data_IF_774577212292
#
_entry.id   IF_774577212292
#
_cell.length_a   1.000
_cell.length_b   1.000
_cell.length_c   1.000
_cell.angle_alpha   90.00
_cell.angle_beta   90.00
_cell.angle_gamma   90.00
#
_symmetry.space_group_name_H-M   'P 1'
#
loop_
_entity.id
_entity.type
_entity.pdbx_description
1 polymer ?
#
# COMPACT_ATOMS: atom_id res chain seq x y z
N UNK A 1 24.54 -25.56 18.99
CA UNK A 1 23.40 -25.86 19.05
C UNK A 1 22.66 -25.13 17.86
N UNK A 2 23.12 -25.26 16.83
CA UNK A 2 22.71 -24.70 15.01
C UNK A 2 21.20 -24.90 14.99
N UNK A 3 20.73 -23.92 14.75
CA UNK A 3 19.69 -23.81 15.05
C UNK A 3 18.97 -23.58 13.31
N UNK A 4 18.63 -24.63 12.79
CA UNK A 4 18.01 -24.68 11.44
C UNK A 4 16.97 -24.20 11.17
N UNK A 5 16.78 -23.03 10.13
CA UNK A 5 15.47 -22.01 10.36
C UNK A 5 14.95 -23.03 9.03
N UNK A 6 13.62 -23.58 8.76
CA UNK A 6 13.25 -24.12 8.27
C UNK A 6 12.12 -23.25 7.38
N UNK A 7 12.36 -22.98 6.25
CA UNK A 7 11.56 -21.72 5.66
C UNK A 7 9.71 -22.49 5.38
N UNK A 8 8.84 -21.65 6.11
CA UNK A 8 7.16 -21.89 5.75
C UNK A 8 6.69 -21.29 4.44
N UNK A 9 6.00 -22.19 4.23
CA UNK A 9 4.91 -21.12 2.95
C UNK A 9 3.71 -20.90 3.49
N UNK A 10 3.09 -19.75 3.75
CA UNK A 10 1.94 -19.11 4.50
C UNK A 10 1.01 -18.93 3.43
N UNK A 11 1.04 -19.02 2.27
CA UNK A 11 -0.11 -18.60 1.18
C UNK A 11 0.46 -19.20 -0.02
N UNK A 12 -0.89 -19.65 -0.69
CA UNK A 12 -0.61 -20.84 -2.02
C UNK A 12 -1.54 -20.20 -3.64
N UNK A 13 -2.13 -19.00 -3.26
CA UNK A 13 -2.79 -18.77 -4.10
C UNK A 13 -1.93 -18.20 -5.51
N UNK A 14 -2.55 -18.28 -6.69
CA UNK A 14 -1.69 -17.90 -7.79
C UNK A 14 -2.40 -16.33 -8.26
N UNK A 15 -1.52 -15.92 -7.47
CA UNK A 15 -1.47 -14.11 -7.51
C UNK A 15 -0.44 -13.58 -7.28
N UNK A 16 0.23 -12.43 -7.20
CA UNK A 16 0.82 -11.49 -6.61
C UNK A 16 0.95 -11.17 -5.24
N UNK A 17 2.28 -11.47 -4.30
CA UNK A 17 2.49 -11.44 -3.41
C UNK A 17 3.28 -10.56 -2.53
N UNK A 18 3.43 -9.31 -3.24
CA UNK A 18 4.69 -8.63 -2.75
C UNK A 18 4.49 -7.74 -1.12
N UNK A 19 5.61 -7.57 -0.97
CA UNK A 19 5.90 -6.89 0.34
C UNK A 19 6.93 -5.85 -0.21
N UNK A 20 6.54 -4.72 0.62
CA UNK A 20 6.95 -3.92 0.74
C UNK A 20 8.59 -4.06 1.25
N UNK A 21 9.70 -3.15 0.64
CA UNK A 21 11.02 -3.64 1.49
C UNK A 21 11.03 -3.28 2.76
N UNK A 22 9.69 -2.58 3.71
CA UNK A 22 9.36 -2.90 5.63
C UNK A 22 8.25 -2.28 5.71
N UNK A 23 8.47 -2.56 6.94
CA UNK A 23 6.97 -1.64 7.11
C UNK A 23 5.92 -2.75 7.33
N UNK A 24 6.25 -3.97 7.35
CA UNK A 24 5.07 -5.43 6.89
C UNK A 24 4.36 -5.95 7.48
N UNK A 25 4.78 -5.46 8.96
CA UNK A 25 4.14 -6.39 9.92
C UNK A 25 3.26 -5.49 10.69
N UNK A 26 1.83 -6.53 11.19
CA UNK A 26 1.00 -5.54 12.33
C UNK A 26 1.77 -5.30 13.38
N UNK A 27 1.40 -4.56 14.42
CA UNK A 27 2.05 -4.27 15.98
C UNK A 27 1.91 -5.45 16.60
N UNK A 28 1.07 -6.29 16.17
CA UNK A 28 1.02 -7.87 16.88
C UNK A 28 1.75 -8.88 16.42
N UNK A 29 2.72 -8.49 15.16
CA UNK A 29 3.51 -9.45 14.95
C UNK A 29 2.68 -10.46 14.17
N UNK A 30 1.36 -10.67 14.21
CA UNK A 30 0.79 -12.13 13.97
C UNK A 30 0.32 -11.32 11.97
N UNK A 31 0.23 -10.60 11.77
CA UNK A 31 0.23 -10.67 10.25
C UNK A 31 1.00 -9.53 9.44
N UNK A 32 1.50 -10.08 8.06
CA UNK A 32 2.08 -9.39 7.08
C UNK A 32 0.53 -8.50 6.50
N UNK A 33 1.34 -7.49 5.87
CA UNK A 33 0.42 -7.20 4.92
C UNK A 33 1.03 -6.91 3.55
N UNK A 34 0.42 -7.11 2.20
CA UNK A 34 1.01 -7.34 1.19
C UNK A 34 0.19 -6.77 0.17
N UNK A 35 0.98 -6.61 -1.46
CA UNK A 35 -0.12 -5.89 -2.54
C UNK A 35 -0.11 -7.23 -3.39
N UNK A 36 -1.25 -7.15 -4.67
CA UNK A 36 -1.35 -8.26 -5.75
C UNK A 36 -0.80 -7.49 -6.71
N UNK A 37 -0.04 -6.83 -7.25
CA UNK A 37 0.97 -6.90 -8.53
C UNK A 37 0.91 -8.07 -9.08
N UNK A 38 0.70 -8.19 -10.30
CA UNK A 38 1.41 -9.14 -11.04
C UNK A 38 2.49 -9.96 -11.29
N UNK A 39 3.95 -8.15 -11.21
CA UNK A 39 4.62 -8.63 -11.70
C UNK A 39 5.83 -8.95 -10.45
N UNK A 40 6.47 -10.13 -10.58
CA UNK A 40 7.28 -10.28 -9.20
C UNK A 40 8.46 -9.07 -8.30
N UNK A 41 9.05 -8.51 -9.54
CA UNK A 41 9.56 -7.11 -8.97
C UNK A 41 8.75 -5.85 -8.54
N UNK A 42 7.77 -6.19 -8.48
CA UNK A 42 6.68 -4.74 -8.56
C UNK A 42 6.47 -3.52 -9.37
N UNK A 43 7.64 -3.95 -10.56
CA UNK A 43 7.28 -2.81 -11.62
C UNK A 43 6.27 -2.43 -12.04
N UNK A 44 5.09 -3.26 -12.31
CA UNK A 44 3.60 -2.98 -12.90
C UNK A 44 2.82 -2.68 -11.54
N UNK A 45 2.26 -1.71 -12.10
CA UNK A 45 1.13 -1.01 -10.95
C UNK A 45 -0.25 -1.52 -11.37
N UNK A 46 -0.52 -2.47 -11.14
CA UNK A 46 -1.69 -3.46 -11.70
C UNK A 46 -2.00 -4.12 -10.48
N UNK A 47 -1.91 -3.67 -9.16
CA UNK A 47 -2.63 -4.23 -8.27
C UNK A 47 -3.81 -3.81 -7.69
N UNK A 48 -4.86 -5.04 -7.71
CA UNK A 48 -6.19 -4.74 -7.34
C UNK A 48 -6.78 -5.03 -5.91
N UNK A 49 -5.64 -5.58 -5.03
CA UNK A 49 -5.87 -5.64 -3.39
C UNK A 49 -5.29 -5.14 -2.64
N UNK A 50 -5.11 -4.78 -1.33
CA UNK A 50 -4.42 -4.89 -0.23
C UNK A 50 -4.74 -5.87 0.64
N UNK A 51 -3.83 -6.89 0.97
CA UNK A 51 -4.42 -8.11 1.51
C UNK A 51 -3.31 -7.89 2.78
N UNK A 52 -3.70 -8.73 4.18
CA UNK A 52 -3.37 -8.76 4.85
C UNK A 52 -3.22 -10.64 5.22
N UNK A 53 -2.08 -11.50 5.80
CA UNK A 53 -2.00 -13.07 6.26
C UNK A 53 -1.99 -13.08 7.61
N UNK A 54 -2.27 -13.68 8.47
CA UNK A 54 -1.71 -14.33 9.50
C UNK A 54 -0.82 -15.66 9.15
N UNK A 55 -0.19 -15.26 10.61
CA UNK A 55 1.79 -15.55 9.88
C UNK A 55 1.63 -17.56 10.74
N UNK A 56 0.31 -17.38 11.55
CA UNK A 56 0.15 -18.73 12.05
C UNK A 56 -0.82 -20.08 12.01
N UNK A 57 -2.08 -18.94 11.44
CA UNK A 57 -3.08 -19.61 10.41
C UNK A 57 -3.00 -19.45 9.12
N UNK A 58 -2.43 -19.04 8.22
CA UNK A 58 -2.64 -18.83 7.28
C UNK A 58 -3.61 -18.20 6.55
N UNK A 59 -4.43 -17.53 7.92
CA UNK A 59 -5.98 -16.58 7.07
C UNK A 59 -5.46 -15.47 6.88
N UNK A 60 -6.30 -15.34 5.39
CA UNK A 60 -5.75 -13.99 4.57
C UNK A 60 -7.13 -13.14 4.75
N UNK A 61 -6.99 -11.72 4.73
CA UNK A 61 -8.20 -11.16 4.80
C UNK A 61 -7.76 -9.53 3.66
N UNK A 62 -8.70 -9.56 3.02
CA UNK A 62 -8.69 -8.23 1.84
C UNK A 62 -8.96 -7.18 2.90
N UNK A 63 -7.75 -6.05 2.70
CA UNK A 63 -8.21 -4.69 3.39
C UNK A 63 -8.53 -3.65 2.54
N UNK A 64 -8.40 -3.95 0.97
CA UNK A 64 -8.73 -2.55 0.37
C UNK A 64 -9.06 -3.18 -1.25
N UNK A 65 -9.89 -3.24 -1.39
CA UNK A 65 -10.15 -3.47 -3.34
C UNK A 65 -10.19 -2.07 -4.20
N UNK A 66 -9.01 -1.88 -5.18
CA UNK A 66 -9.54 -0.86 -5.99
C UNK A 66 -10.49 -1.01 -6.95
N UNK A 67 -10.84 0.47 -6.77
CA UNK A 67 -12.40 0.07 -7.70
C UNK A 67 -12.03 1.64 -9.24
N UNK A 68 -13.05 1.22 -10.22
CA UNK A 68 -13.15 2.10 -11.13
C UNK A 68 -11.65 2.52 -12.25
N UNK A 69 -11.12 1.41 -12.31
CA UNK A 69 -9.97 1.22 -12.81
C UNK A 69 -8.58 1.89 -12.23
N UNK A 70 -8.56 2.20 -10.85
CA UNK A 70 -7.44 1.66 -10.20
C UNK A 70 -6.28 1.21 -9.79
N UNK A 71 -5.23 1.49 -9.64
CA UNK A 71 -4.79 0.23 -8.60
C UNK A 71 -3.86 0.75 -7.57
N UNK A 72 -3.65 -0.30 -6.63
CA UNK A 72 -3.04 0.16 -5.02
C UNK A 72 -1.89 -1.05 -5.02
N UNK A 73 -0.85 -0.61 -4.38
CA UNK A 73 0.37 -1.23 -3.95
C UNK A 73 0.99 -0.29 -2.75
N UNK A 74 2.45 -1.35 -2.87
CA UNK A 74 3.50 -0.46 -1.76
C UNK A 74 3.13 -0.52 -0.16
N UNK A 75 2.50 -0.81 0.06
CA UNK A 75 1.89 -1.37 1.77
C UNK A 75 2.56 -1.62 2.68
N UNK A 76 2.06 -0.59 3.70
CA UNK A 76 3.22 -0.22 5.16
C UNK A 76 1.88 -0.26 6.49
N UNK A 77 2.45 -1.21 7.78
CA UNK A 77 1.92 -0.76 9.06
C UNK A 77 2.30 0.61 9.73
N UNK A 78 1.35 0.84 10.24
CA UNK A 78 1.40 1.69 11.31
C UNK A 78 1.94 0.99 12.10
N UNK A 79 3.43 1.36 13.03
CA UNK A 79 3.82 0.59 14.07
C UNK A 79 3.15 0.47 15.74
N UNK A 80 2.23 1.03 15.79
CA UNK A 80 1.28 0.78 17.19
C UNK A 80 -0.31 0.57 17.06
N UNK A 81 -0.72 0.82 15.40
CA UNK A 81 -2.23 0.96 15.37
C UNK A 81 -2.49 0.10 14.26
N UNK A 82 -3.29 -0.55 13.94
CA UNK A 82 -4.05 -1.47 13.02
C UNK A 82 -4.56 -0.35 12.13
N UNK A 83 -3.87 0.06 11.53
CA UNK A 83 -3.98 0.73 10.14
C UNK A 83 -2.64 0.69 9.15
N UNK A 84 -2.94 0.77 7.45
CA UNK A 84 -2.19 0.18 6.88
C UNK A 84 -2.47 1.71 5.86
N UNK A 85 -0.82 1.94 5.73
CA UNK A 85 -0.84 3.27 4.40
C UNK A 85 -0.34 2.38 2.86
N UNK A 86 -0.51 2.81 2.05
CA UNK A 86 -0.56 2.17 0.41
C UNK A 86 -0.51 3.04 -0.70
N UNK A 87 0.14 2.83 -1.67
CA UNK A 87 -0.12 3.68 -2.86
C UNK A 87 -1.19 3.52 -3.46
N UNK A 88 -2.59 4.60 -4.31
CA UNK A 88 -3.33 4.78 -5.10
C UNK A 88 -3.11 5.29 -6.37
N UNK A 89 -3.87 4.81 -7.39
CA UNK A 89 -3.72 5.18 -8.34
C UNK A 89 -5.24 6.01 -8.90
N UNK A 90 -5.58 6.91 -9.85
CA UNK A 90 -6.68 8.09 -9.82
C UNK A 90 -7.87 6.29 -10.13
N UNK A 91 -9.19 6.60 -9.80
CA UNK A 91 -10.19 5.95 -10.36
C UNK A 91 -10.58 6.94 -12.02
N UNK A 92 -11.53 6.09 -12.38
CA UNK A 92 -11.77 6.72 -13.88
C UNK A 92 -10.98 7.21 -14.90
N UNK A 93 -9.82 6.59 -15.20
CA UNK A 93 -9.04 7.02 -16.29
C UNK A 93 -9.53 7.49 -17.61
N UNK A 94 -8.86 8.27 -18.39
CA UNK A 94 -9.26 8.44 -19.60
C UNK A 94 -8.78 8.23 -20.47
N UNK A 95 -9.61 7.27 -21.83
CA UNK A 95 -8.64 6.21 -22.41
C UNK A 95 -7.68 6.48 -23.22
N UNK A 96 -6.82 7.76 -23.09
CA UNK A 96 -5.71 8.08 -23.50
C UNK A 96 -4.61 8.46 -21.91
N UNK A 97 -5.19 7.89 -21.30
CA UNK A 97 -4.15 8.19 -19.96
C UNK A 97 -3.43 7.03 -20.13
N UNK A 98 -1.89 7.42 -19.36
CA UNK A 98 -0.80 6.40 -19.67
C UNK A 98 -0.50 6.73 -17.76
N UNK A 99 -0.28 5.35 -17.39
CA UNK A 99 0.53 5.26 -16.13
C UNK A 99 1.64 6.29 -15.79
N UNK A 100 1.45 6.84 -14.79
CA UNK A 100 2.77 7.71 -14.49
C UNK A 100 2.73 8.09 -12.77
N UNK A 101 4.16 7.67 -12.07
CA UNK A 101 4.51 7.92 -11.15
C UNK A 101 4.07 9.17 -9.97
N UNK A 102 3.87 10.39 -11.14
CA UNK A 102 2.99 11.47 -10.82
C UNK A 102 1.68 11.22 -10.35
N UNK A 103 1.09 10.04 -10.54
CA UNK A 103 -0.58 9.86 -10.64
C UNK A 103 -0.69 9.78 -9.31
N UNK A 104 0.05 8.79 -8.41
CA UNK A 104 0.33 8.34 -6.87
C UNK A 104 -0.58 8.89 -6.00
N UNK A 105 -1.46 8.43 -5.00
CA UNK A 105 -1.30 8.77 -3.86
C UNK A 105 -1.35 8.25 -2.57
N UNK A 106 -0.72 8.89 -1.54
CA UNK A 106 -1.38 7.80 -0.04
C UNK A 106 -2.26 7.75 0.28
N UNK A 107 -2.89 6.54 0.58
CA UNK A 107 -4.31 6.33 1.39
C UNK A 107 -4.00 5.91 2.87
N UNK A 108 -4.94 5.70 3.55
CA UNK A 108 -4.89 4.89 4.74
C UNK A 108 -6.12 4.03 4.93
N UNK A 109 -6.10 2.94 5.58
CA UNK A 109 -7.55 1.96 5.92
C UNK A 109 -6.60 1.46 6.91
N UNK A 110 -7.94 1.63 7.99
CA UNK A 110 -8.02 0.95 9.40
C UNK A 110 -8.86 -0.75 8.88
N UNK A 111 -7.82 -1.90 9.59
CA UNK A 111 -7.98 -3.00 9.73
C UNK A 111 -9.24 -3.50 9.92
N UNK A 112 -9.95 -2.86 10.65
CA UNK A 112 -11.53 -3.47 11.44
C UNK A 112 -12.35 -2.21 10.27
N UNK A 113 -12.09 -1.34 9.59
CA UNK A 113 -13.40 -0.90 8.54
C UNK A 113 -12.20 -0.99 6.89
N UNK A 114 -12.61 -2.25 6.81
CA UNK A 114 -11.99 -2.82 5.12
C UNK A 114 -12.71 -1.71 4.02
N UNK A 115 -12.10 -1.32 3.08
CA UNK A 115 -12.61 -0.91 1.99
C UNK A 115 -12.94 0.53 1.87
N UNK A 116 -12.72 1.27 3.34
CA UNK A 116 -13.18 2.77 3.61
C UNK A 116 -11.67 3.39 3.33
N UNK A 117 -11.01 3.65 2.65
CA UNK A 117 -9.79 4.18 2.71
C UNK A 117 -10.05 5.83 2.73
N UNK A 118 -8.88 6.16 3.64
CA UNK A 118 -8.73 7.80 3.62
C UNK A 118 -7.58 8.71 3.11
N UNK A 119 -7.23 9.57 2.46
CA UNK A 119 -6.50 10.54 1.96
C UNK A 119 -5.85 10.33 2.90
N UNK A 120 -4.22 10.32 3.03
CA UNK A 120 -3.23 10.71 3.63
C UNK A 120 -2.41 11.90 2.59
N UNK A 121 -2.48 11.94 1.67
CA UNK A 121 -1.72 12.94 0.94
C UNK A 121 -3.01 14.04 0.70
N UNK A 122 -2.95 15.57 0.68
CA UNK A 122 -3.12 16.73 0.42
C UNK A 122 -2.68 17.05 -1.09
N UNK A 123 -3.64 16.80 -2.12
CA UNK A 123 -3.07 16.99 -3.13
C UNK A 123 -3.99 18.09 -3.79
N UNK A 124 -3.32 18.84 -4.79
CA UNK A 124 -3.83 19.96 -5.71
C UNK A 124 -2.96 19.86 -7.10
N UNK A 125 -3.52 19.41 -8.38
CA UNK A 125 -3.14 18.78 -9.41
C UNK A 125 -3.70 20.02 -9.98
N UNK A 126 -4.64 21.25 -10.29
CA UNK A 126 -4.62 21.88 -11.62
C UNK A 126 -5.10 23.54 -10.46
N UNK A 127 -4.89 24.62 -10.90
CA UNK A 127 -4.66 25.54 -10.61
C UNK A 127 -6.71 26.02 -10.71
N UNK A 128 -6.82 27.12 -9.37
CA UNK A 128 -5.78 27.64 -8.92
C UNK A 128 -4.95 26.67 -7.56
N UNK A 129 -4.20 27.18 -7.21
CA UNK A 129 -2.99 26.07 -6.53
C UNK A 129 -3.31 26.42 -4.97
N UNK A 130 -4.07 25.25 -4.30
CA UNK A 130 -3.53 25.41 -2.67
C UNK A 130 -2.01 25.47 -2.41
N UNK A 131 -1.69 26.72 -1.09
CA UNK A 131 -0.06 26.47 -0.48
C UNK A 131 -0.08 25.55 0.33
N UNK A 132 1.06 24.58 0.20
CA UNK A 132 1.37 23.39 1.22
C UNK A 132 0.35 21.94 0.70
N UNK A 133 -0.02 22.03 -0.56
CA UNK A 133 -0.45 20.97 -1.49
C UNK A 133 0.30 20.37 -2.35
N UNK A 134 0.46 19.12 -2.56
CA UNK A 134 1.58 18.30 -3.79
C UNK A 134 0.58 18.33 -4.56
N UNK A 135 1.39 18.61 -5.64
CA UNK A 135 1.37 18.57 -7.25
C UNK A 135 1.94 17.91 -7.85
N UNK A 136 2.63 16.86 -7.61
CA UNK A 136 3.07 15.40 -8.41
C UNK A 136 2.45 14.22 -7.16
N UNK A 137 3.30 12.94 -7.69
CA UNK A 137 2.50 11.92 -7.31
C UNK A 137 3.61 11.52 -5.64
N UNK A 138 3.20 10.68 -4.71
CA UNK A 138 3.53 10.11 -3.69
C UNK A 138 4.08 8.75 -3.96
N UNK A 139 5.01 8.32 -3.71
CA UNK A 139 5.70 7.03 -3.41
C UNK A 139 6.09 6.15 -1.96
N UNK A 140 6.01 4.74 -1.44
CA UNK A 140 6.59 4.46 -0.42
C UNK A 140 6.12 5.26 0.94
N UNK A 141 5.16 5.31 1.46
CA UNK A 141 4.85 6.08 2.68
C UNK A 141 5.25 4.81 3.85
N UNK A 142 6.09 5.20 5.03
CA UNK A 142 6.60 4.60 5.71
C UNK A 142 6.34 5.69 6.95
N UNK A 143 5.96 4.89 7.60
CA UNK A 143 5.72 5.73 9.39
C UNK A 143 7.40 6.00 10.36
N UNK A 144 6.91 6.64 11.18
CA UNK A 144 8.32 6.93 11.82
C UNK A 144 8.06 5.94 12.79
N UNK A 145 8.79 5.66 14.48
CA UNK A 145 8.65 4.75 15.09
C UNK A 145 7.92 5.12 15.91
N UNK A 146 7.23 6.10 15.91
CA UNK A 146 6.11 6.70 16.89
C UNK A 146 4.65 6.37 16.34
N UNK A 147 4.37 6.36 14.94
CA UNK A 147 3.38 6.68 14.07
C UNK A 147 2.61 7.91 14.38
N UNK A 148 3.41 8.77 14.24
CA UNK A 148 3.14 10.18 14.36
C UNK A 148 3.40 10.89 12.91
N UNK A 149 4.63 10.62 12.48
CA UNK A 149 4.80 11.12 10.81
C UNK A 149 5.03 9.76 9.89
N UNK A 150 4.90 10.47 8.73
CA UNK A 150 4.89 9.38 7.55
C UNK A 150 5.94 10.17 6.98
N UNK A 151 6.76 9.41 6.23
CA UNK A 151 7.73 10.11 5.10
C UNK A 151 7.46 9.30 3.61
N UNK A 152 7.46 9.97 2.88
CA UNK A 152 7.35 9.32 1.44
C UNK A 152 8.65 10.03 0.34
N UNK A 153 8.81 9.28 -0.81
CA UNK A 153 9.46 9.80 -2.06
C UNK A 153 8.23 10.23 -2.92
N UNK A 154 8.75 11.42 -3.64
CA UNK A 154 7.96 12.45 -4.31
C UNK A 154 8.42 12.55 -5.84
N UNK A 155 7.16 12.73 -6.66
CA UNK A 155 7.55 12.29 -8.02
C UNK A 155 6.59 13.69 -8.32
N UNK A 156 7.52 14.69 -9.08
CA UNK A 156 7.07 15.53 -10.11
C UNK A 156 6.09 15.51 -11.66
N UNK A 157 4.80 16.05 -12.02
CA UNK A 157 4.55 15.94 -12.96
C UNK A 157 5.30 16.68 -14.23
#
# INVERSE_FOLDING_TARGET
>A
MQIIALEKQITTQNKGHILTNTGVWSPDSNWIVYDTRSDPSGDVFDGSTIEVVNIHTGKVKVLYHSTNGAYCGVATFHPHDNKVVFILGPERPTADWQYSASHRQGVIVDVFHPDIAINLDARDLTPPFTPGALRGGSHVHVWDANGEWVSFTYEDH
#
